data_IF_424858372622
#
_entry.id   IF_424858372622
#
_cell.length_a   1.000
_cell.length_b   1.000
_cell.length_c   1.000
_cell.angle_alpha   90.00
_cell.angle_beta   90.00
_cell.angle_gamma   90.00
#
_symmetry.space_group_name_H-M   'P 1'
#
loop_
_entity.id
_entity.type
_entity.pdbx_description
1 polymer ?
#
# COMPACT_ATOMS: atom_id res chain seq x y z
N UNK A 1 9.11 -5.02 36.89
CA UNK A 1 10.07 -4.49 37.46
C UNK A 1 11.55 -4.59 36.12
N UNK A 2 11.18 -5.84 35.32
CA UNK A 2 12.35 -5.93 34.92
C UNK A 2 12.68 -4.77 33.33
N UNK A 3 11.35 -4.12 33.12
CA UNK A 3 11.50 -3.52 32.04
C UNK A 3 12.15 -1.69 32.61
N UNK A 4 12.02 -1.72 34.05
CA UNK A 4 12.29 -0.60 34.66
C UNK A 4 14.25 -0.75 34.47
N UNK A 5 14.49 -1.64 34.69
CA UNK A 5 15.98 -1.90 35.08
C UNK A 5 16.85 -2.33 33.59
N UNK A 6 16.91 -1.40 32.90
CA UNK A 6 17.92 -1.19 31.55
C UNK A 6 18.67 -2.57 31.42
N UNK A 7 19.72 -2.76 32.32
CA UNK A 7 21.26 -3.75 32.88
C UNK A 7 20.91 -4.85 32.77
N UNK A 8 19.41 -4.96 33.15
CA UNK A 8 18.91 -6.70 33.79
C UNK A 8 17.94 -7.24 32.77
N UNK A 9 17.27 -6.11 31.98
CA UNK A 9 16.26 -5.94 31.09
C UNK A 9 16.64 -6.92 29.98
N UNK A 10 15.33 -8.00 29.56
CA UNK A 10 16.25 -8.69 28.37
C UNK A 10 15.75 -7.86 26.93
N UNK A 11 14.61 -7.06 27.43
CA UNK A 11 13.87 -5.88 26.51
C UNK A 11 13.36 -4.46 26.62
N UNK A 12 13.81 -3.58 26.74
CA UNK A 12 13.49 -2.12 26.90
C UNK A 12 12.29 -1.90 26.97
N UNK A 13 11.31 -2.72 25.92
CA UNK A 13 10.43 -2.62 25.46
C UNK A 13 9.12 -2.93 26.40
N UNK A 14 8.64 -2.23 26.86
CA UNK A 14 7.32 -2.59 27.32
C UNK A 14 6.15 -1.85 26.26
N UNK A 15 5.60 -3.19 25.56
CA UNK A 15 4.34 -3.34 24.40
C UNK A 15 2.86 -3.04 25.07
N UNK A 16 2.59 -2.51 25.30
CA UNK A 16 1.42 -2.26 25.70
C UNK A 16 0.13 -1.67 24.50
N UNK A 17 -0.59 -1.87 23.89
CA UNK A 17 -1.51 -1.09 22.72
C UNK A 17 -2.68 -1.26 23.09
N UNK A 18 -2.96 -0.68 24.34
CA UNK A 18 -3.98 -0.16 25.23
C UNK A 18 -4.80 0.71 24.04
N UNK A 19 -3.93 1.83 24.34
CA UNK A 19 -4.71 2.89 23.58
C UNK A 19 -4.90 2.69 21.53
N UNK A 20 -4.34 1.76 21.20
CA UNK A 20 -4.79 1.29 19.85
C UNK A 20 -5.80 0.62 19.87
N UNK A 21 -6.01 -0.33 21.05
CA UNK A 21 -7.28 -1.44 21.00
C UNK A 21 -8.37 -0.26 21.55
N UNK A 22 -8.07 0.52 22.08
CA UNK A 22 -9.19 1.61 22.32
C UNK A 22 -9.62 2.52 21.30
N UNK A 23 -9.03 2.34 20.48
CA UNK A 23 -9.27 3.31 19.37
C UNK A 23 -9.82 2.58 18.20
N UNK A 24 -9.16 1.32 18.14
CA UNK A 24 -9.81 0.52 16.70
C UNK A 24 -11.15 0.10 17.63
N UNK A 25 -11.73 -0.35 18.75
CA UNK A 25 -12.78 -0.47 19.58
C UNK A 25 -13.85 0.51 19.25
N UNK A 26 -13.85 2.16 19.24
CA UNK A 26 -14.01 3.07 19.13
C UNK A 26 -14.73 2.90 17.36
N UNK A 27 -13.96 3.10 16.91
CA UNK A 27 -13.82 2.92 15.75
C UNK A 27 -14.64 1.77 15.00
N UNK A 28 -14.73 0.62 15.13
CA UNK A 28 -15.19 -0.12 15.18
C UNK A 28 -16.88 0.09 15.85
N UNK A 29 -16.93 -0.10 16.57
CA UNK A 29 -18.47 0.53 17.44
C UNK A 29 -19.24 1.87 16.53
N UNK A 30 -18.58 2.58 15.89
CA UNK A 30 -18.86 3.41 15.10
C UNK A 30 -19.21 2.93 13.86
N UNK A 31 -18.62 2.21 13.07
CA UNK A 31 -18.73 1.98 11.94
C UNK A 31 -19.77 0.92 12.04
N UNK A 32 -19.78 -0.41 13.10
CA UNK A 32 -20.89 -1.36 13.24
C UNK A 32 -20.80 -2.52 11.99
N UNK A 33 -21.34 -3.25 12.09
CA UNK A 33 -21.41 -4.34 11.11
C UNK A 33 -21.58 -3.89 9.55
N UNK A 34 -22.28 -3.00 9.33
CA UNK A 34 -22.69 -2.74 7.71
C UNK A 34 -21.40 -1.99 7.79
N UNK A 35 -20.80 -0.94 8.41
CA UNK A 35 -20.03 0.15 7.85
C UNK A 35 -18.82 -0.39 7.99
N UNK A 36 -18.18 -1.60 8.75
CA UNK A 36 -17.06 -2.53 8.14
C UNK A 36 -17.07 -3.27 7.20
N UNK A 37 -18.68 -3.64 6.42
CA UNK A 37 -18.77 -4.25 5.77
C UNK A 37 -18.36 -3.05 4.05
N UNK A 38 -19.03 -2.26 3.96
CA UNK A 38 -19.08 -1.31 3.68
C UNK A 38 -17.56 -0.50 3.09
N UNK A 39 -16.44 -0.72 4.09
CA UNK A 39 -15.76 -0.10 4.33
C UNK A 39 -14.70 -1.44 3.45
N UNK A 40 -14.89 -2.65 3.57
CA UNK A 40 -13.82 -4.07 3.55
C UNK A 40 -14.26 -3.74 1.64
N UNK A 41 -15.59 -3.52 1.17
CA UNK A 41 -16.09 -3.38 -0.22
C UNK A 41 -15.45 -2.94 -0.57
N UNK A 42 -15.21 -1.42 -0.37
CA UNK A 42 -14.79 -0.07 -1.05
C UNK A 42 -13.37 -0.44 -1.39
N UNK A 43 -12.72 -0.90 -0.19
CA UNK A 43 -11.60 -1.32 -0.50
C UNK A 43 -10.83 -2.18 -1.91
N UNK A 44 -11.44 -3.27 -1.78
CA UNK A 44 -11.44 -4.47 -2.58
C UNK A 44 -11.85 -4.10 -4.06
N UNK A 45 -13.06 -2.85 -4.15
CA UNK A 45 -13.57 -1.96 -5.34
C UNK A 45 -12.59 -1.16 -6.10
N UNK A 46 -11.69 -0.34 -4.83
CA UNK A 46 -10.29 0.80 -5.45
C UNK A 46 -9.34 -0.17 -5.83
N UNK A 47 -8.87 -1.36 -5.18
CA UNK A 47 -7.67 -2.29 -5.65
C UNK A 47 -8.14 -2.71 -6.94
N UNK A 48 -9.36 -3.32 -6.95
CA UNK A 48 -9.25 -4.04 -8.50
C UNK A 48 -9.44 -3.32 -9.56
N UNK A 49 -10.23 -1.67 -9.54
CA UNK A 49 -10.30 -0.66 -9.99
C UNK A 49 -8.77 -0.34 -10.64
N UNK A 50 -7.71 -0.08 -9.99
CA UNK A 50 -6.28 0.56 -10.33
C UNK A 50 -6.04 -0.90 -10.96
N UNK A 51 -6.06 -2.07 -10.37
CA UNK A 51 -5.53 -2.78 -11.05
C UNK A 51 -5.59 -2.97 -12.49
N UNK A 52 -7.19 -2.94 -12.90
CA UNK A 52 -7.60 -2.68 -14.31
C UNK A 52 -7.03 -1.97 -14.78
N UNK A 53 -6.87 -0.41 -14.52
CA UNK A 53 -6.56 0.83 -14.94
C UNK A 53 -4.81 0.62 -15.20
N UNK A 54 -3.87 -0.14 -14.37
CA UNK A 54 -2.74 -0.61 -14.77
C UNK A 54 -2.38 -1.38 -15.94
N UNK A 55 -3.29 -2.36 -15.72
CA UNK A 55 -3.35 -3.76 -16.97
C UNK A 55 -4.05 -2.56 -18.71
N UNK A 56 -4.69 -2.02 -18.51
CA UNK A 56 -5.23 -0.97 -19.44
C UNK A 56 -3.96 -0.51 -19.90
N UNK A 57 -3.04 0.24 -19.19
CA UNK A 57 -2.13 1.41 -19.37
C UNK A 57 -0.65 0.46 -19.71
N UNK A 58 -0.95 -1.10 -20.40
CA UNK A 58 0.02 -1.84 -20.57
C UNK A 58 0.69 -2.66 -19.40
N UNK A 59 0.71 -2.43 -18.19
CA UNK A 59 1.66 -2.76 -17.21
C UNK A 59 0.77 -4.03 -16.39
N UNK A 60 1.81 -5.11 -16.11
CA UNK A 60 1.89 -6.56 -15.46
C UNK A 60 1.71 -5.96 -14.07
N UNK A 61 0.68 -6.67 -14.03
CA UNK A 61 -0.13 -7.43 -12.43
C UNK A 61 0.77 -8.53 -11.76
N UNK A 62 1.46 -8.62 -11.05
CA UNK A 62 2.91 -10.36 -11.13
C UNK A 62 1.34 -10.86 -9.66
N UNK A 63 0.85 -12.10 -10.12
CA UNK A 63 -0.20 -13.06 -9.34
C UNK A 63 -1.50 -11.61 -9.41
N UNK A 64 -2.11 -12.09 -10.29
CA UNK A 64 -3.14 -12.00 -10.46
C UNK A 64 -4.57 -12.42 -9.85
N UNK A 65 -4.12 -12.70 -8.77
CA UNK A 65 -5.10 -13.38 -8.10
C UNK A 65 -5.97 -12.91 -7.32
N UNK A 66 -6.93 -12.87 -6.50
CA UNK A 66 -7.36 -12.13 -5.60
C UNK A 66 -7.02 -11.55 -3.95
N UNK A 67 -6.51 -10.14 -4.58
CA UNK A 67 -6.07 -9.69 -3.06
C UNK A 67 -6.98 -8.41 -2.74
N UNK A 68 -7.01 -8.17 -1.31
CA UNK A 68 -7.60 -7.20 -0.52
C UNK A 68 -7.35 -5.58 -1.18
N UNK A 69 -6.29 -5.10 -0.45
CA UNK A 69 -6.07 -3.71 -1.60
C UNK A 69 -4.51 -3.15 -1.75
N UNK A 70 -3.91 -4.42 -1.46
CA UNK A 70 -2.34 -4.60 -1.54
C UNK A 70 -1.81 -5.52 -3.42
N UNK A 71 -0.93 -5.29 -4.21
CA UNK A 71 -0.69 -5.90 -5.13
C UNK A 71 0.34 -5.31 -5.86
N UNK A 72 1.42 -6.07 -6.45
CA UNK A 72 2.88 -5.90 -7.09
C UNK A 72 2.67 -5.77 -8.43
N UNK A 73 2.59 -4.81 -9.12
CA UNK A 73 3.00 -4.59 -10.60
C UNK A 73 4.40 -4.26 -10.82
N UNK A 74 4.87 -4.94 -11.83
CA UNK A 74 6.06 -4.55 -12.59
C UNK A 74 5.73 -3.42 -13.72
N UNK A 75 7.33 -3.07 -13.13
CA UNK A 75 7.22 -1.65 -14.47
C UNK A 75 8.15 -2.31 -15.27
N UNK A 76 8.68 -0.79 -16.35
CA UNK A 76 9.57 -0.95 -17.70
C UNK A 76 10.88 -0.47 -17.18
N UNK A 77 10.85 0.20 -15.75
CA UNK A 77 12.16 0.97 -14.95
C UNK A 77 12.53 0.68 -13.50
N UNK A 78 13.55 0.91 -13.10
CA UNK A 78 13.97 0.82 -11.83
C UNK A 78 13.04 0.66 -10.72
N UNK A 79 12.12 0.12 -9.81
CA UNK A 79 10.83 0.87 -9.05
C UNK A 79 11.54 1.87 -8.19
N UNK A 80 12.64 1.98 -7.91
CA UNK A 80 13.24 3.24 -6.86
C UNK A 80 13.65 4.06 -7.69
N UNK A 81 13.60 3.99 -9.26
CA UNK A 81 13.51 5.29 -9.92
C UNK A 81 12.39 5.48 -10.40
N UNK A 82 11.41 5.00 -10.23
CA UNK A 82 9.57 5.13 -10.60
C UNK A 82 9.40 5.71 -9.61
N UNK A 83 9.63 5.49 -8.36
CA UNK A 83 9.09 6.18 -7.22
C UNK A 83 9.56 7.77 -6.75
N UNK A 84 11.12 7.85 -7.08
CA UNK A 84 11.51 8.92 -7.19
C UNK A 84 10.87 10.06 -8.60
N UNK A 85 10.31 9.88 -9.85
CA UNK A 85 9.74 10.19 -10.09
C UNK A 85 8.21 10.88 -9.93
N UNK A 86 8.07 9.67 -9.56
CA UNK A 86 6.21 9.71 -8.67
C UNK A 86 6.04 11.01 -7.65
N UNK A 87 7.14 10.81 -6.86
CA UNK A 87 7.13 11.73 -5.74
C UNK A 87 7.36 13.25 -6.34
N UNK A 88 8.17 13.39 -7.64
CA UNK A 88 8.10 14.85 -8.43
C UNK A 88 6.74 15.48 -8.76
N UNK A 89 5.54 14.53 -9.11
CA UNK A 89 4.38 15.05 -8.92
C UNK A 89 3.62 14.76 -7.42
N UNK A 90 3.99 14.52 -6.35
CA UNK A 90 4.01 14.49 -5.06
C UNK A 90 2.76 12.81 -4.98
N UNK A 91 3.28 12.25 -5.63
CA UNK A 91 2.39 10.82 -5.55
C UNK A 91 3.86 9.48 -4.81
N UNK A 92 3.03 9.19 -3.78
CA UNK A 92 3.47 8.00 -3.06
C UNK A 92 3.20 6.66 -3.67
N UNK A 93 3.92 6.64 -4.88
CA UNK A 93 3.43 5.68 -5.77
C UNK A 93 3.07 4.10 -4.84
N UNK A 94 4.42 3.52 -4.44
CA UNK A 94 4.60 2.36 -3.38
C UNK A 94 5.63 1.80 -3.09
N UNK A 95 5.92 0.41 -2.39
CA UNK A 95 7.20 -0.04 -1.70
C UNK A 95 8.35 -0.62 -2.76
N UNK A 96 9.02 -0.22 -3.51
CA UNK A 96 9.94 -0.63 -4.00
C UNK A 96 10.52 -1.85 -3.46
N UNK A 97 10.58 -3.39 -4.28
CA UNK A 97 10.81 -4.75 -3.88
C UNK A 97 12.17 -4.97 -4.13
N UNK A 98 12.63 -4.06 -5.03
CA UNK A 98 14.37 -4.17 -5.15
C UNK A 98 15.63 -4.24 -3.91
N UNK A 99 14.47 -3.40 -2.95
CA UNK A 99 15.79 -3.47 -1.87
C UNK A 99 15.64 -4.73 -0.68
N UNK A 100 14.66 -5.49 -1.22
CA UNK A 100 14.55 -6.89 -0.40
C UNK A 100 14.59 -8.31 -1.25
N UNK A 101 14.94 -7.97 -2.32
CA UNK A 101 15.15 -9.45 -3.44
C UNK A 101 15.41 -8.40 -4.89
N UNK A 102 17.03 -8.48 -5.06
CA UNK A 102 17.43 -7.77 -5.89
C UNK A 102 16.82 -8.26 -7.33
N UNK A 103 16.75 -9.66 -7.61
CA UNK A 103 15.24 -10.00 -8.73
C UNK A 103 14.40 -9.74 -8.58
N UNK A 104 14.00 -8.93 -8.17
CA UNK A 104 12.79 -7.62 -8.04
C UNK A 104 13.11 -6.26 -8.03
N UNK A 105 14.06 -6.07 -8.59
CA UNK A 105 14.01 -4.50 -8.84
C UNK A 105 12.86 -3.74 -9.73
N UNK A 106 12.28 -4.15 -10.97
CA UNK A 106 11.62 -3.84 -11.73
C UNK A 106 10.17 -3.68 -10.96
N UNK A 107 9.89 -4.28 -9.88
CA UNK A 107 8.62 -4.45 -8.71
C UNK A 107 8.34 -3.78 -8.00
N UNK A 108 6.99 -3.02 -7.73
CA UNK A 108 6.26 -2.27 -7.39
C UNK A 108 5.09 -2.77 -6.14
N UNK A 109 5.19 -2.68 -5.11
CA UNK A 109 4.29 -3.11 -4.28
C UNK A 109 3.47 -1.84 -4.03
N UNK A 110 2.17 -1.85 -4.61
CA UNK A 110 0.90 -0.80 -4.35
C UNK A 110 -0.53 -0.91 -3.33
N UNK A 111 -0.65 -0.18 -3.20
CA UNK A 111 -1.54 -0.42 -1.71
C UNK A 111 -2.62 1.04 -2.96
N UNK A 112 -3.84 0.47 -2.35
CA UNK A 112 -4.67 1.08 -2.85
C UNK A 112 -6.19 0.80 -1.58
N UNK A 113 -6.90 1.96 -1.27
CA UNK A 113 -8.12 1.80 -0.17
C UNK A 113 -9.23 2.56 -0.82
N UNK A 114 -9.77 2.49 0.19
CA UNK A 114 -11.71 3.24 0.48
C UNK A 114 -11.09 4.77 -0.24
N UNK A 115 -9.91 5.65 1.02
CA UNK A 115 -9.48 6.89 0.64
C UNK A 115 -9.36 7.59 -0.59
N UNK A 116 -8.76 6.31 -1.69
CA UNK A 116 -8.45 6.83 -2.71
C UNK A 116 -9.68 7.27 -3.77
N UNK A 117 -9.97 8.45 -4.40
CA UNK A 117 -10.79 8.34 -5.39
C UNK A 117 -10.09 8.41 -7.06
N UNK A 118 -11.44 7.98 -7.53
CA UNK A 118 -11.16 7.54 -9.18
C UNK A 118 -9.71 8.91 -10.13
N UNK A 119 -10.03 9.58 -9.81
CA UNK A 119 -9.30 10.91 -10.49
C UNK A 119 -7.82 10.95 -9.82
N UNK A 120 -7.79 10.47 -8.65
CA UNK A 120 -5.97 10.09 -8.09
C UNK A 120 -5.94 8.77 -8.58
N UNK A 121 -6.29 7.78 -8.41
CA UNK A 121 -6.07 6.75 -9.65
C UNK A 121 -5.83 6.52 -10.53
N UNK A 122 -6.37 7.67 -11.39
CA UNK A 122 -6.04 7.76 -12.92
C UNK A 122 -4.54 9.22 -13.42
N UNK A 123 -4.50 9.97 -11.98
CA UNK A 123 -3.17 10.49 -11.92
C UNK A 123 -2.06 9.24 -12.39
N UNK A 124 -2.67 8.52 -11.20
CA UNK A 124 -1.28 7.52 -10.37
C UNK A 124 -0.82 6.84 -11.96
N UNK A 125 -1.85 6.12 -12.73
CA UNK A 125 -1.87 5.33 -13.77
C UNK A 125 -1.46 6.30 -15.21
N UNK A 126 -1.55 7.90 -15.43
CA UNK A 126 -1.07 8.42 -15.95
C UNK A 126 0.43 8.99 -15.54
N UNK A 127 0.92 9.34 -14.41
CA UNK A 127 2.19 9.51 -14.12
C UNK A 127 2.77 8.34 -14.63
N UNK A 128 3.06 7.26 -13.85
CA UNK A 128 3.24 5.54 -14.25
C UNK A 128 3.10 5.55 -15.58
N UNK A 129 2.53 5.74 -16.49
CA UNK A 129 2.77 5.49 -18.13
C UNK A 129 3.55 6.41 -18.78
N UNK A 130 3.74 7.97 -18.02
CA UNK A 130 4.41 8.66 -18.50
C UNK A 130 5.85 8.47 -18.48
N UNK A 131 5.76 7.14 -17.41
CA UNK A 131 7.68 6.45 -16.95
C UNK A 131 8.44 5.84 -17.82
N UNK A 132 7.71 5.23 -18.64
CA UNK A 132 7.77 3.88 -19.93
C UNK A 132 8.05 4.57 -21.10
N UNK A 133 8.21 5.42 -21.66
CA UNK A 133 8.54 6.65 -22.33
C UNK A 133 9.94 7.50 -22.85
N UNK A 134 10.84 7.43 -21.36
CA UNK A 134 11.91 8.14 -21.41
C UNK A 134 12.97 7.17 -21.68
#
# INVERSE_FOLDING_TARGET
EQHIRRDKATSNICSNQALNALAASIAMSALGKRGIRELATRNLQTAYALKQKLKQAGLTIVDDGPSFNEFVVTLPIDATQASQQLLEHGIIGGLPLGAYDAARQNEMLVCATELRTNEELDQFVTALGGLTHE
#
